data_IF_420891606334
#
_entry.id   IF_420891606334
#
_cell.length_a   1.000
_cell.length_b   1.000
_cell.length_c   1.000
_cell.angle_alpha   90.00
_cell.angle_beta   90.00
_cell.angle_gamma   90.00
#
_symmetry.space_group_name_H-M   'P 1'
#
loop_
_entity.id
_entity.type
_entity.pdbx_description
1 polymer ?
#
# COMPACT_ATOMS: atom_id res chain seq x y z
N UNK A 1 17.29 8.09 9.32
CA UNK A 1 17.46 6.96 8.06
C UNK A 1 18.81 8.28 7.42
N UNK A 2 18.11 8.85 6.42
CA UNK A 2 19.13 10.25 5.71
C UNK A 2 20.68 10.30 6.77
N UNK A 3 20.66 10.66 7.72
CA UNK A 3 21.32 10.61 8.51
C UNK A 3 22.85 9.68 9.08
N UNK A 4 21.96 8.34 9.11
CA UNK A 4 22.53 7.06 9.53
C UNK A 4 23.16 6.43 7.91
N UNK A 5 22.81 7.30 7.08
CA UNK A 5 23.18 6.69 5.50
C UNK A 5 24.11 7.43 4.97
N UNK A 6 24.25 9.02 5.38
CA UNK A 6 24.85 10.13 5.17
C UNK A 6 26.69 9.73 6.24
N UNK A 7 26.36 9.09 7.07
CA UNK A 7 27.56 8.75 7.70
C UNK A 7 28.23 7.44 7.68
N UNK A 8 27.57 6.85 6.52
CA UNK A 8 27.61 5.26 5.86
C UNK A 8 27.86 4.15 7.66
N UNK A 9 27.13 4.29 8.86
CA UNK A 9 27.36 4.09 9.94
C UNK A 9 26.64 2.95 9.51
N UNK A 10 26.57 1.39 9.39
CA UNK A 10 26.16 0.07 9.41
C UNK A 10 25.72 0.18 8.31
N UNK A 11 25.93 1.20 6.88
CA UNK A 11 25.74 0.94 5.55
C UNK A 11 26.03 -0.73 4.82
N UNK A 12 27.29 -1.20 5.31
CA UNK A 12 27.37 -2.43 4.78
C UNK A 12 26.68 -3.71 5.32
N UNK A 13 26.14 -3.37 6.71
CA UNK A 13 24.92 -4.53 6.97
C UNK A 13 23.55 -4.30 6.79
N UNK A 14 23.45 -3.35 5.45
CA UNK A 14 21.98 -2.95 5.43
C UNK A 14 21.31 -2.54 6.21
N UNK A 15 21.88 -2.26 7.38
CA UNK A 15 20.69 -2.12 8.59
C UNK A 15 19.41 -0.37 8.20
N UNK A 16 20.03 0.42 7.37
CA UNK A 16 19.04 1.27 6.89
C UNK A 16 18.25 0.08 6.64
N UNK A 17 18.30 -0.35 4.76
CA UNK A 17 17.41 -1.14 4.55
C UNK A 17 16.16 -2.03 4.88
N UNK A 18 16.87 -2.90 6.60
CA UNK A 18 16.06 -3.28 7.41
C UNK A 18 15.37 -2.67 8.10
N UNK A 19 15.41 -1.13 8.69
CA UNK A 19 15.12 -0.31 9.29
C UNK A 19 14.12 0.13 8.49
N UNK A 20 14.13 0.25 6.72
CA UNK A 20 12.94 0.83 5.72
C UNK A 20 11.89 -0.31 5.83
N UNK A 21 12.19 -1.84 5.43
CA UNK A 21 11.33 -2.59 5.81
C UNK A 21 10.52 -3.10 6.89
N UNK A 22 11.06 -2.76 8.28
CA UNK A 22 10.46 -2.66 9.34
C UNK A 22 9.67 -1.58 9.49
N UNK A 23 9.96 -0.43 9.04
CA UNK A 23 8.42 0.54 8.85
C UNK A 23 7.36 0.17 7.89
N UNK A 24 7.76 0.08 6.99
CA UNK A 24 6.64 -0.80 6.27
C UNK A 24 5.52 -1.53 6.76
N UNK A 25 6.49 -2.73 7.49
CA UNK A 25 5.48 -3.83 7.92
C UNK A 25 4.50 -3.09 9.34
N UNK A 26 4.91 -2.08 9.59
CA UNK A 26 4.90 -1.37 10.67
C UNK A 26 3.71 -0.63 10.59
N UNK A 27 3.72 0.36 9.19
CA UNK A 27 2.85 1.16 8.32
C UNK A 27 1.37 0.22 8.46
N UNK A 28 1.80 -1.23 7.97
CA UNK A 28 0.93 -2.03 7.40
C UNK A 28 -0.20 -2.30 8.51
N UNK A 29 0.35 -2.68 9.86
CA UNK A 29 -0.36 -3.70 10.94
C UNK A 29 -0.98 -2.19 11.73
N UNK A 30 -0.57 -0.81 11.47
CA UNK A 30 -1.12 0.29 12.10
C UNK A 30 -2.74 0.72 11.13
N UNK A 31 -2.51 -0.03 9.68
CA UNK A 31 -3.58 0.85 8.79
C UNK A 31 -4.58 -0.57 9.27
N UNK A 32 -4.22 -1.57 9.46
CA UNK A 32 -4.96 -2.72 9.60
C UNK A 32 -5.73 -2.72 11.33
N UNK A 33 -5.17 -2.58 11.85
CA UNK A 33 -5.62 -2.12 13.49
C UNK A 33 -6.79 -0.95 13.82
N UNK A 34 -6.35 0.02 12.62
CA UNK A 34 -7.28 1.01 12.37
C UNK A 34 -8.59 1.10 12.13
N UNK A 35 -8.44 0.43 10.90
CA UNK A 35 -9.19 -0.08 9.58
C UNK A 35 -10.24 -1.20 10.75
N UNK A 36 -10.11 -2.00 11.71
CA UNK A 36 -10.96 -2.80 12.40
C UNK A 36 -11.84 -2.17 13.38
N UNK A 37 -10.60 -1.25 14.53
CA UNK A 37 -11.41 -0.16 15.17
C UNK A 37 -12.21 0.55 15.07
N UNK A 38 -12.10 1.16 13.30
CA UNK A 38 -13.41 1.97 12.99
C UNK A 38 -14.81 0.97 12.13
N UNK A 39 -14.44 0.06 11.76
CA UNK A 39 -15.26 -1.45 11.65
C UNK A 39 -16.72 -1.06 12.89
N UNK A 40 -15.45 -1.72 13.72
CA UNK A 40 -16.00 -2.14 14.89
C UNK A 40 -17.20 -1.18 15.44
N UNK A 41 -16.77 0.24 15.35
CA UNK A 41 -17.13 1.26 16.35
C UNK A 41 -18.59 1.39 14.66
N UNK A 42 -18.38 1.47 13.65
CA UNK A 42 -19.43 1.72 12.64
C UNK A 42 -20.43 0.43 12.39
N UNK A 43 -19.95 -0.58 12.54
CA UNK A 43 -20.81 -1.70 12.97
C UNK A 43 -21.63 -2.04 14.30
N UNK A 44 -21.51 -1.54 15.03
CA UNK A 44 -21.59 -1.33 16.64
C UNK A 44 -23.28 -0.83 16.50
N UNK A 45 -23.69 0.13 15.66
CA UNK A 45 -25.23 0.99 15.76
C UNK A 45 -25.96 -0.07 14.96
N UNK A 46 -25.74 -0.90 14.40
CA UNK A 46 -26.94 -1.93 13.34
C UNK A 46 -26.81 -3.06 14.41
N UNK A 47 -27.90 -3.74 15.16
CA UNK A 47 -27.57 -4.89 16.00
C UNK A 47 -27.53 -6.02 15.51
N UNK A 48 -26.63 -6.50 14.31
CA UNK A 48 -26.35 -7.61 13.62
C UNK A 48 -25.17 -8.09 14.03
N UNK A 49 -24.60 -8.94 15.20
CA UNK A 49 -23.66 -9.60 15.17
C UNK A 49 -23.01 -10.61 14.28
N UNK A 50 -22.74 -9.78 13.28
CA UNK A 50 -21.58 -9.90 12.34
C UNK A 50 -20.53 -10.70 13.26
N UNK A 51 -19.96 -11.61 13.26
CA UNK A 51 -18.94 -12.39 13.74
C UNK A 51 -17.85 -11.34 13.50
N UNK A 52 -17.30 -10.91 14.57
CA UNK A 52 -15.96 -10.47 14.75
C UNK A 52 -15.01 -10.99 13.87
N UNK A 53 -14.60 -12.42 14.04
CA UNK A 53 -14.17 -13.33 12.99
C UNK A 53 -14.24 -12.75 11.64
N UNK A 54 -15.60 -12.74 11.01
CA UNK A 54 -15.66 -12.19 9.63
C UNK A 54 -15.25 -10.75 9.26
N UNK A 55 -15.04 -10.04 10.02
CA UNK A 55 -14.83 -8.41 9.80
C UNK A 55 -13.18 -8.24 9.78
N UNK A 56 -12.78 -9.76 10.56
CA UNK A 56 -11.46 -9.94 10.57
C UNK A 56 -10.53 -10.49 9.13
N UNK A 57 -11.77 -11.59 8.95
CA UNK A 57 -11.58 -12.21 7.64
C UNK A 57 -11.27 -11.29 6.29
N UNK A 58 -12.87 -10.45 6.26
CA UNK A 58 -12.72 -9.47 5.04
C UNK A 58 -11.91 -8.32 5.03
N UNK A 59 -11.34 -8.13 6.40
CA UNK A 59 -10.69 -7.35 6.41
C UNK A 59 -8.90 -7.91 5.76
N UNK A 60 -8.29 -8.70 6.14
CA UNK A 60 -7.57 -9.89 5.72
C UNK A 60 -7.49 -9.96 3.78
N UNK A 61 -8.68 -9.86 3.72
CA UNK A 61 -8.87 -10.44 2.36
C UNK A 61 -8.84 -9.05 1.04
N UNK A 62 -9.11 -7.77 1.98
CA UNK A 62 -8.74 -7.01 1.29
C UNK A 62 -7.52 -6.38 1.43
N UNK A 63 -6.33 -6.81 2.32
CA UNK A 63 -5.16 -6.65 2.17
C UNK A 63 -4.57 -7.45 1.21
N UNK A 64 -5.30 -8.14 1.19
CA UNK A 64 -4.53 -9.60 -0.44
C UNK A 64 -5.21 -9.28 -1.24
N UNK A 65 -6.43 -8.81 -1.30
CA UNK A 65 -6.85 -8.21 -2.95
C UNK A 65 -6.03 -6.99 -3.01
N UNK A 66 -5.57 -6.26 -2.46
CA UNK A 66 -5.05 -4.68 -3.36
C UNK A 66 -3.46 -4.97 -3.36
N UNK A 67 -2.86 -6.06 -2.40
CA UNK A 67 -1.70 -6.23 -2.67
C UNK A 67 -1.73 -7.49 -4.32
N UNK A 68 -2.22 -8.10 -4.58
CA UNK A 68 -2.89 -8.50 -5.49
C UNK A 68 -3.09 -7.11 -7.22
N UNK A 69 -3.86 -6.47 -6.52
CA UNK A 69 -3.77 -5.67 -7.43
C UNK A 69 -2.68 -4.47 -7.55
N UNK A 70 -2.05 -4.48 -6.78
CA UNK A 70 -0.77 -4.02 -6.79
C UNK A 70 0.39 -4.30 -7.66
N UNK A 71 0.41 -5.29 -7.56
CA UNK A 71 1.66 -6.26 -8.25
C UNK A 71 1.06 -6.52 -9.66
N UNK A 72 -0.34 -6.59 -10.07
CA UNK A 72 -0.42 -6.28 -11.31
C UNK A 72 -0.07 -5.29 -12.22
N UNK A 73 -0.45 -3.45 -11.54
CA UNK A 73 -0.26 -2.47 -11.40
C UNK A 73 0.99 -2.66 -11.95
N UNK A 74 2.06 -2.85 -10.84
CA UNK A 74 3.32 -2.72 -10.75
C UNK A 74 4.11 -3.03 -11.93
N UNK A 75 3.56 -4.39 -12.21
CA UNK A 75 4.02 -5.38 -13.18
C UNK A 75 3.71 -4.37 -15.19
N UNK A 76 2.69 -4.01 -14.69
CA UNK A 76 2.34 -3.62 -16.08
C UNK A 76 3.29 -1.73 -16.20
N UNK A 77 3.12 -1.06 -15.03
CA UNK A 77 4.16 -0.23 -14.96
C UNK A 77 5.71 -0.20 -15.38
N UNK A 78 5.73 -1.85 -15.29
CA UNK A 78 7.68 -2.14 -15.06
C UNK A 78 7.72 -2.87 -16.68
N UNK A 79 6.35 -2.83 -17.74
CA UNK A 79 6.89 -2.93 -19.04
C UNK A 79 6.70 -1.41 -19.81
N UNK A 80 5.60 -0.57 -19.40
CA UNK A 80 5.62 0.37 -20.18
C UNK A 80 7.26 1.52 -20.05
N UNK A 81 7.91 1.92 -19.15
CA UNK A 81 9.49 2.74 -19.44
C UNK A 81 9.83 2.34 -20.13
N UNK A 82 9.89 2.49 -21.71
CA UNK A 82 10.66 2.50 -22.86
C UNK A 82 11.60 3.34 -22.67
N UNK A 83 12.83 2.63 -22.72
CA UNK A 83 14.05 3.49 -22.03
C UNK A 83 14.81 4.23 -23.09
N UNK A 84 13.94 4.95 -24.19
CA UNK A 84 14.73 5.76 -25.51
C UNK A 84 14.08 6.92 -26.02
N UNK A 85 13.92 8.00 -24.41
CA UNK A 85 13.78 9.31 -24.57
C UNK A 85 14.51 10.00 -23.23
N UNK A 86 15.37 11.00 -23.03
CA UNK A 86 15.86 11.78 -21.85
C UNK A 86 15.05 12.02 -21.15
N UNK A 87 13.43 12.10 -21.25
CA UNK A 87 12.79 12.63 -19.77
C UNK A 87 11.76 11.54 -19.46
N UNK A 88 12.69 10.50 -19.14
CA UNK A 88 12.29 9.20 -18.79
C UNK A 88 11.59 8.84 -17.10
N UNK A 89 12.90 9.57 -16.62
CA UNK A 89 12.03 9.82 -15.11
C UNK A 89 11.16 10.58 -14.91
N UNK A 90 10.66 11.40 -15.38
CA UNK A 90 9.35 12.71 -15.51
C UNK A 90 8.16 12.07 -16.21
N UNK A 91 8.63 10.52 -17.12
CA UNK A 91 7.23 10.64 -17.62
C UNK A 91 6.92 9.01 -16.77
N UNK A 92 7.89 8.41 -16.30
CA UNK A 92 7.77 7.48 -15.08
C UNK A 92 7.14 7.54 -13.53
N UNK A 93 7.33 8.84 -13.44
CA UNK A 93 6.76 9.72 -11.75
C UNK A 93 5.50 10.00 -12.45
N UNK A 94 5.11 10.82 -13.83
CA UNK A 94 3.99 11.05 -13.99
C UNK A 94 2.88 9.65 -14.08
N UNK A 95 3.36 8.98 -14.82
CA UNK A 95 2.26 7.73 -14.94
C UNK A 95 2.50 6.76 -13.35
N UNK A 96 3.13 6.67 -12.70
CA UNK A 96 2.79 6.70 -11.20
C UNK A 96 2.01 7.39 -10.40
N UNK A 97 2.35 8.67 -10.84
CA UNK A 97 1.02 9.42 -10.14
C UNK A 97 -0.42 9.35 -10.68
N UNK A 98 -0.39 9.16 -11.96
CA UNK A 98 -1.71 9.02 -12.62
C UNK A 98 -2.41 7.40 -12.65
N UNK A 99 -1.68 6.51 -12.07
CA UNK A 99 -1.93 5.01 -11.55
C UNK A 99 -2.38 4.78 -10.40
N UNK A 100 -1.73 5.66 -9.28
CA UNK A 100 -2.03 5.42 -7.49
C UNK A 100 -3.26 6.39 -7.45
N UNK A 101 -3.06 7.20 -8.55
CA UNK A 101 -4.56 8.48 -8.38
C UNK A 101 -6.07 7.50 -8.77
N UNK A 102 -5.94 6.80 -9.63
CA UNK A 102 -6.87 6.09 -10.64
C UNK A 102 -7.24 4.70 -9.60
N UNK A 103 -6.72 3.95 -8.89
CA UNK A 103 -6.52 2.80 -8.59
C UNK A 103 -7.01 3.75 -6.70
N UNK A 104 -6.32 4.40 -6.52
CA UNK A 104 -6.98 5.22 -4.94
C UNK A 104 -8.65 5.51 -5.42
N UNK A 105 -9.22 6.33 -6.09
CA UNK A 105 -10.57 6.69 -6.56
C UNK A 105 -11.69 5.14 -6.94
N UNK A 106 -10.56 4.59 -7.79
CA UNK A 106 -11.36 3.47 -8.15
C UNK A 106 -11.75 2.25 -7.15
N UNK A 107 -11.12 1.81 -6.30
CA UNK A 107 -11.51 2.06 -5.30
C UNK A 107 -12.22 2.30 -4.27
N UNK A 108 -12.04 3.38 -4.05
CA UNK A 108 -13.08 4.04 -3.12
C UNK A 108 -14.23 4.27 -4.01
N UNK A 109 -14.72 4.10 -5.22
CA UNK A 109 -16.06 4.07 -5.84
C UNK A 109 -16.56 2.84 -5.55
N UNK A 110 -15.60 2.01 -5.62
CA UNK A 110 -16.08 0.27 -5.38
C UNK A 110 -16.22 -0.08 -4.03
N UNK A 111 -15.85 1.01 -2.89
CA UNK A 111 -16.39 0.71 -1.51
C UNK A 111 -15.38 -0.03 -0.77
N UNK A 112 -14.25 -0.41 -1.16
CA UNK A 112 -13.07 -0.68 -0.65
C UNK A 112 -11.94 0.43 0.07
N UNK A 113 -12.64 0.60 1.41
CA UNK A 113 -11.45 1.69 1.64
C UNK A 113 -10.14 1.42 1.81
N UNK A 114 -9.71 0.52 2.21
CA UNK A 114 -8.40 -0.19 2.32
C UNK A 114 -8.23 -0.60 1.33
N UNK A 115 -8.31 -1.57 0.42
CA UNK A 115 -7.87 -1.70 -0.55
C UNK A 115 -7.06 -0.58 -1.62
N UNK A 116 -7.32 0.08 -1.91
CA UNK A 116 -7.02 1.36 -2.49
C UNK A 116 -5.11 1.69 -1.95
N UNK A 117 -5.54 1.99 -0.86
CA UNK A 117 -3.70 2.48 -0.32
C UNK A 117 -2.94 1.59 -0.44
N UNK A 118 -3.13 -0.08 0.23
CA UNK A 118 -2.70 -1.07 -0.53
C UNK A 118 -1.85 -1.16 -1.41
N UNK A 119 -3.01 -1.15 -2.30
CA UNK A 119 -3.07 -1.14 -4.17
C UNK A 119 -1.22 -0.18 -4.42
N UNK A 120 -1.42 0.98 -3.87
CA UNK A 120 -0.60 1.81 -3.94
C UNK A 120 0.76 1.88 -3.46
N UNK A 121 0.76 0.99 -2.65
CA UNK A 121 2.23 0.76 -1.52
C UNK A 121 2.74 -0.82 -2.25
N UNK A 122 1.95 -1.13 -2.65
CA UNK A 122 2.81 -2.50 -3.47
C UNK A 122 3.26 -2.16 -4.99
N UNK A 123 2.44 -1.55 -6.03
CA UNK A 123 2.44 -1.05 -7.23
C UNK A 123 4.18 -0.08 -7.92
N UNK A 124 4.71 0.16 -6.78
CA UNK A 124 5.91 1.07 -6.34
C UNK A 124 6.92 0.23 -7.00
#
# INVERSE_FOLDING_TARGET
MLDLQSKNLGSDQGIPTLINAAASIDDVYALTWVSLILSSITSGSEGERSSWLWTVACALLEIIGGAVLGCILGGILWIFPSQELSYHKYRRMALLLSFSMATFFGMEFLGYETVGPFAILVQV
#
